data_IF_097866195920
#
_entry.id   IF_097866195920
#
_cell.length_a   1.000
_cell.length_b   1.000
_cell.length_c   1.000
_cell.angle_alpha   90.00
_cell.angle_beta   90.00
_cell.angle_gamma   90.00
#
_symmetry.space_group_name_H-M   'P 1'
#
loop_
_entity.id
_entity.type
_entity.pdbx_description
1 polymer ?
#
# COMPACT_ATOMS: atom_id res chain seq x y z
N UNK A 1 5.94 9.75 0.15
CA UNK A 1 5.96 9.13 -1.09
C UNK A 1 6.14 7.43 -1.39
N UNK A 2 6.75 6.50 -0.58
CA UNK A 2 7.44 5.50 -0.79
C UNK A 2 5.95 4.41 -0.97
N UNK A 3 4.90 4.73 0.19
CA UNK A 3 3.55 4.42 0.10
C UNK A 3 2.58 4.44 -0.84
N UNK A 4 2.61 5.67 -1.51
CA UNK A 4 2.02 6.44 -2.76
C UNK A 4 2.37 5.77 -3.83
N UNK A 5 3.50 5.05 -4.20
CA UNK A 5 4.61 4.37 -5.39
C UNK A 5 4.03 3.38 -5.52
N UNK A 6 3.68 2.75 -3.95
CA UNK A 6 3.57 1.23 -4.16
C UNK A 6 2.19 0.99 -4.25
N UNK A 7 1.56 1.81 -3.93
CA UNK A 7 -0.27 2.39 -4.24
C UNK A 7 -0.10 2.47 -5.80
N UNK A 8 0.67 2.91 -6.14
CA UNK A 8 0.38 2.79 -8.10
C UNK A 8 0.11 4.45 -7.95
N UNK A 9 -0.03 5.14 -7.44
CA UNK A 9 -0.19 6.82 -7.32
C UNK A 9 0.95 7.21 -8.28
N UNK A 10 0.84 8.12 -8.86
CA UNK A 10 2.20 9.11 -9.86
C UNK A 10 2.07 10.32 -9.31
N UNK A 11 3.10 11.51 -9.54
CA UNK A 11 3.12 12.85 -9.16
C UNK A 11 3.88 12.67 -8.52
N UNK A 12 4.02 14.15 -7.04
CA UNK A 12 5.42 14.44 -6.26
C UNK A 12 5.00 15.33 -5.05
N UNK A 13 5.33 16.21 -4.87
CA UNK A 13 5.47 17.03 -3.64
C UNK A 13 5.64 18.81 -4.37
N UNK A 14 4.82 19.66 -3.93
CA UNK A 14 4.98 20.81 -4.59
C UNK A 14 4.95 21.00 -3.09
N UNK A 15 6.39 22.50 -3.10
CA UNK A 15 6.77 23.19 -2.00
C UNK A 15 6.09 24.87 -2.51
N UNK A 16 5.59 25.24 -1.76
CA UNK A 16 5.44 26.83 -1.76
C UNK A 16 6.28 27.21 -0.89
N UNK A 17 6.81 28.85 -1.16
CA UNK A 17 7.64 29.25 -0.31
C UNK A 17 9.09 28.33 0.31
N UNK A 18 9.79 27.75 -0.61
CA UNK A 18 10.95 27.00 -0.13
C UNK A 18 11.99 27.12 1.12
N UNK A 19 12.16 28.49 1.17
CA UNK A 19 13.27 29.24 1.64
C UNK A 19 12.55 29.80 2.64
N UNK A 20 11.15 30.10 3.46
CA UNK A 20 10.37 30.71 4.24
C UNK A 20 10.40 28.95 4.84
N UNK A 21 10.36 29.02 6.34
CA UNK A 21 10.38 28.34 7.27
C UNK A 21 8.76 28.39 7.98
N UNK A 22 8.17 29.49 8.37
CA UNK A 22 7.15 30.07 8.58
C UNK A 22 5.86 29.66 7.36
N UNK A 23 6.19 30.26 6.55
CA UNK A 23 5.14 30.26 5.01
C UNK A 23 6.13 28.52 4.27
N UNK A 24 6.36 27.79 4.83
CA UNK A 24 6.31 26.75 3.86
C UNK A 24 5.12 26.29 3.96
N UNK A 25 4.33 25.42 2.48
CA UNK A 25 3.53 24.75 2.79
C UNK A 25 4.02 24.01 1.85
N UNK A 26 3.84 22.17 1.94
CA UNK A 26 4.02 20.82 1.44
C UNK A 26 3.00 20.62 0.99
N UNK A 27 2.89 19.78 -0.51
CA UNK A 27 1.53 19.56 -1.16
C UNK A 27 2.17 18.48 -1.54
N UNK A 28 1.46 16.91 -1.10
CA UNK A 28 1.60 15.90 -1.67
C UNK A 28 0.61 15.86 -3.01
N UNK A 29 0.36 15.85 -4.19
CA UNK A 29 0.26 16.31 -5.43
C UNK A 29 0.40 14.85 -6.18
N UNK A 30 -1.16 13.65 -6.08
CA UNK A 30 -1.06 13.01 -6.47
C UNK A 30 -2.15 12.51 -7.60
N UNK A 31 -1.58 11.91 -9.02
CA UNK A 31 -2.58 11.24 -9.95
C UNK A 31 -2.55 9.90 -9.74
N UNK A 32 -3.91 9.65 -9.77
CA UNK A 32 -4.61 8.00 -10.45
C UNK A 32 -4.35 8.03 -11.68
N UNK A 33 -4.56 6.72 -12.18
CA UNK A 33 -4.32 6.45 -13.86
C UNK A 33 -2.98 6.79 -14.75
N UNK A 34 -2.93 6.09 -15.39
CA UNK A 34 -1.65 6.12 -16.53
C UNK A 34 -0.76 4.85 -16.87
N UNK A 35 -0.20 4.36 -17.60
CA UNK A 35 0.46 2.78 -17.89
C UNK A 35 1.06 2.55 -16.73
N UNK A 36 0.50 1.15 -16.11
CA UNK A 36 1.17 0.50 -15.08
C UNK A 36 1.53 -0.30 -16.09
N UNK A 37 3.17 -0.87 -15.91
CA UNK A 37 3.55 -1.95 -16.40
C UNK A 37 2.74 -3.26 -15.53
N UNK A 38 1.78 -3.72 -16.17
CA UNK A 38 1.16 -5.29 -15.92
C UNK A 38 2.20 -5.86 -15.73
N UNK A 39 2.09 -6.73 -14.55
CA UNK A 39 3.29 -8.15 -14.30
C UNK A 39 3.12 -8.82 -15.67
N UNK A 40 4.28 -8.94 -15.82
CA UNK A 40 4.09 -9.77 -16.95
C UNK A 40 3.11 -11.21 -16.30
N UNK A 41 2.55 -11.59 -17.41
CA UNK A 41 2.28 -13.14 -16.77
C UNK A 41 2.77 -14.04 -16.89
N UNK A 42 2.90 -14.91 -15.71
CA UNK A 42 3.17 -16.00 -15.48
C UNK A 42 3.14 -17.03 -16.22
N UNK A 43 4.41 -17.11 -17.25
CA UNK A 43 4.24 -18.39 -18.31
C UNK A 43 5.09 -19.50 -17.51
N UNK A 44 5.13 -20.46 -17.98
CA UNK A 44 5.34 -21.77 -16.95
C UNK A 44 6.73 -22.05 -16.91
N UNK A 45 7.99 -20.85 -17.42
CA UNK A 45 8.83 -21.11 -17.15
C UNK A 45 9.51 -20.94 -15.87
N UNK A 46 9.79 -21.88 -15.10
CA UNK A 46 10.58 -21.39 -14.01
C UNK A 46 11.70 -20.87 -13.83
N UNK A 47 11.94 -19.76 -13.16
CA UNK A 47 12.97 -20.35 -11.92
C UNK A 47 12.89 -19.87 -10.49
N UNK A 48 12.39 -20.80 -9.88
CA UNK A 48 12.40 -20.07 -8.39
C UNK A 48 12.83 -18.56 -8.06
N UNK A 49 11.24 -18.13 -7.63
CA UNK A 49 11.65 -16.86 -6.69
C UNK A 49 10.41 -17.22 -5.81
N UNK A 50 11.26 -16.71 -4.49
CA UNK A 50 11.23 -16.91 -3.45
C UNK A 50 9.33 -16.98 -2.93
N UNK A 51 8.70 -17.82 -3.20
CA UNK A 51 6.80 -17.47 -2.58
C UNK A 51 7.28 -17.13 -1.32
N UNK A 52 6.81 -16.23 -0.72
CA UNK A 52 6.55 -15.49 0.79
C UNK A 52 4.82 -15.91 0.25
N UNK A 53 4.11 -17.14 0.98
CA UNK A 53 2.97 -18.15 1.66
C UNK A 53 2.22 -16.88 2.39
N UNK A 54 1.80 -16.25 1.83
CA UNK A 54 0.90 -15.44 3.09
C UNK A 54 -0.42 -16.02 2.94
N UNK A 55 -0.93 -17.32 2.85
CA UNK A 55 -1.83 -18.46 3.47
C UNK A 55 -1.29 -18.80 4.72
N UNK A 56 -0.66 -18.06 5.70
CA UNK A 56 -1.00 -19.42 6.64
C UNK A 56 -2.14 -18.04 7.68
N UNK A 57 -3.06 -18.91 7.70
CA UNK A 57 -4.37 -18.43 8.72
C UNK A 57 -3.48 -18.08 10.56
N UNK A 58 -3.27 -16.75 10.38
CA UNK A 58 -3.24 -15.57 11.55
C UNK A 58 -3.49 -15.76 12.79
N UNK A 59 -2.93 -17.30 13.61
CA UNK A 59 -3.05 -17.83 14.63
C UNK A 59 -3.78 -16.60 15.35
N UNK A 60 -4.94 -16.21 15.86
CA UNK A 60 -5.53 -15.25 16.51
C UNK A 60 -4.91 -15.66 17.99
N UNK A 61 -3.67 -14.84 18.64
CA UNK A 61 -3.06 -15.24 20.01
C UNK A 61 -4.74 -14.70 21.16
N UNK A 62 -4.74 -16.12 22.03
CA UNK A 62 -5.95 -15.64 22.72
C UNK A 62 -5.77 -14.82 23.55
N UNK A 63 -5.18 -14.04 23.95
CA UNK A 63 -4.76 -12.19 24.82
C UNK A 63 -4.88 -11.14 23.99
N UNK A 64 -5.36 -11.09 22.58
CA UNK A 64 -5.25 -10.00 22.13
C UNK A 64 -6.71 -9.26 22.41
N UNK A 65 -6.66 -7.94 23.14
CA UNK A 65 -7.71 -7.09 23.28
C UNK A 65 -9.00 -7.06 22.99
N UNK A 66 -8.41 -7.35 21.15
CA UNK A 66 -9.86 -7.26 20.00
C UNK A 66 -10.03 -8.38 19.52
N UNK A 67 -10.18 -9.92 19.81
CA UNK A 67 -10.32 -10.78 19.48
C UNK A 67 -11.93 -11.36 19.82
N UNK A 68 -12.75 -10.77 20.61
CA UNK A 68 -14.13 -10.67 21.03
C UNK A 68 -15.28 -10.29 19.73
N UNK A 69 -15.22 -9.13 18.85
CA UNK A 69 -15.98 -8.53 18.20
C UNK A 69 -16.72 -9.90 17.17
N UNK A 70 -18.06 -10.67 17.69
CA UNK A 70 -18.56 -11.20 17.34
C UNK A 70 -19.46 -10.39 16.07
N UNK A 71 -18.84 -10.50 14.92
CA UNK A 71 -19.93 -10.16 13.71
C UNK A 71 -21.08 -10.66 13.85
N UNK A 72 -22.09 -9.62 13.79
CA UNK A 72 -23.34 -10.05 14.05
C UNK A 72 -23.79 -10.34 12.13
N UNK A 73 -24.33 -11.62 12.38
CA UNK A 73 -25.26 -12.03 10.86
C UNK A 73 -26.20 -10.52 10.70
N UNK A 74 -25.69 -10.25 9.59
CA UNK A 74 -26.75 -9.26 8.65
C UNK A 74 -27.67 -10.08 7.72
N UNK A 75 -28.82 -10.09 7.97
CA UNK A 75 -30.05 -10.83 7.29
C UNK A 75 -29.51 -10.54 5.77
#
# INVERSE_FOLDING_TARGET
MQQANQAGFNGGLVVDFPNSSKAKKIYLVLMTGGMQKLPRALTEEEPQSSHIKNIERREVRPNSKYTGRKRHKKF
#
